data_IF_989777344057
#
_entry.id   IF_989777344057
#
_cell.length_a   1.000
_cell.length_b   1.000
_cell.length_c   1.000
_cell.angle_alpha   90.00
_cell.angle_beta   90.00
_cell.angle_gamma   90.00
#
_symmetry.space_group_name_H-M   'P 1'
#
loop_
_entity.id
_entity.type
_entity.pdbx_description
1 polymer ?
#
# COMPACT_ATOMS: atom_id res chain seq x y z
N UNK A 1 -24.25 12.51 22.09
CA UNK A 1 -23.85 11.76 21.61
C UNK A 1 -22.75 12.77 20.72
N UNK A 2 -21.70 13.85 20.67
CA UNK A 2 -20.23 13.59 21.58
C UNK A 2 -19.49 13.74 20.20
N UNK A 3 -18.67 15.17 19.94
CA UNK A 3 -17.57 15.36 18.89
C UNK A 3 -16.65 14.47 18.94
N UNK A 4 -16.21 14.08 20.41
CA UNK A 4 -15.67 12.81 21.01
C UNK A 4 -15.63 11.28 19.52
N UNK A 5 -17.01 10.95 19.25
CA UNK A 5 -17.14 9.59 18.80
C UNK A 5 -16.86 10.39 17.65
N UNK A 6 -17.73 11.43 16.59
CA UNK A 6 -16.83 11.97 15.24
C UNK A 6 -15.47 11.94 15.19
N UNK A 7 -14.75 12.00 16.11
CA UNK A 7 -13.54 12.33 16.04
C UNK A 7 -12.91 11.04 16.06
N UNK A 8 -13.48 9.76 16.85
CA UNK A 8 -12.54 8.67 16.85
C UNK A 8 -13.13 8.16 15.38
N UNK A 9 -14.36 8.51 15.08
CA UNK A 9 -14.96 8.08 13.32
C UNK A 9 -13.89 8.22 12.41
N UNK A 10 -13.72 9.80 12.43
CA UNK A 10 -12.65 10.57 11.65
C UNK A 10 -11.27 9.97 11.76
N UNK A 11 -10.95 8.90 12.70
CA UNK A 11 -9.81 8.27 12.68
C UNK A 11 -9.69 7.17 12.27
N UNK A 12 -10.49 6.75 12.55
CA UNK A 12 -11.13 5.39 11.77
C UNK A 12 -10.86 5.25 10.07
N UNK A 13 -11.86 6.11 10.20
CA UNK A 13 -12.13 6.08 8.52
C UNK A 13 -10.96 6.77 8.04
N UNK A 14 -9.73 7.30 8.50
CA UNK A 14 -8.60 7.67 7.60
C UNK A 14 -7.58 6.65 6.82
N UNK A 15 -8.24 7.34 5.37
CA UNK A 15 -7.41 6.26 4.43
C UNK A 15 -5.45 6.68 4.36
N UNK A 16 -5.04 5.18 4.80
CA UNK A 16 -3.89 5.43 4.62
C UNK A 16 -3.18 5.15 3.26
N UNK A 17 -2.37 5.98 2.70
CA UNK A 17 -2.14 6.30 1.25
C UNK A 17 -1.45 4.33 1.29
N UNK A 18 -0.79 3.89 1.98
CA UNK A 18 -0.39 2.43 1.75
C UNK A 18 -0.76 1.49 2.24
N UNK A 19 -1.30 0.29 2.71
CA UNK A 19 -1.21 -0.47 3.17
C UNK A 19 -0.25 -0.73 4.27
N UNK A 20 -0.14 -1.78 5.49
CA UNK A 20 0.67 -2.03 6.07
C UNK A 20 2.06 -2.79 5.49
N UNK A 21 2.99 -3.06 5.85
CA UNK A 21 4.29 -3.40 5.00
C UNK A 21 3.82 -4.99 4.85
N UNK A 22 3.36 -5.54 5.76
CA UNK A 22 2.82 -7.20 5.57
C UNK A 22 2.00 -7.21 4.26
N UNK A 23 1.16 -6.31 3.83
CA UNK A 23 0.43 -6.84 2.86
C UNK A 23 0.94 -6.13 1.96
N UNK A 24 1.70 -5.64 1.48
CA UNK A 24 2.70 -4.96 0.34
C UNK A 24 3.03 -6.44 -0.23
N UNK A 25 3.41 -7.18 0.85
CA UNK A 25 4.77 -8.13 0.43
C UNK A 25 3.77 -9.18 0.02
N UNK A 26 2.86 -9.21 0.61
CA UNK A 26 1.29 -10.57 0.41
C UNK A 26 1.14 -10.19 -1.22
N UNK A 27 0.66 -9.22 -1.49
CA UNK A 27 -0.04 -8.92 -2.89
C UNK A 27 1.35 -8.77 -3.79
N UNK A 28 2.30 -8.64 -3.44
CA UNK A 28 3.51 -8.92 -4.47
C UNK A 28 3.76 -10.10 -5.15
N UNK A 29 3.94 -10.71 -3.57
CA UNK A 29 3.87 -12.42 -4.16
C UNK A 29 2.91 -13.02 -4.47
N UNK A 30 1.36 -12.88 -4.47
CA UNK A 30 0.05 -13.48 -5.04
C UNK A 30 0.57 -13.13 -6.41
N UNK A 31 1.21 -12.39 -6.94
CA UNK A 31 1.15 -11.67 -8.34
C UNK A 31 2.76 -12.59 -9.10
N UNK A 32 3.21 -13.04 -8.09
CA UNK A 32 4.46 -13.56 -8.61
C UNK A 32 5.60 -12.43 -8.85
N UNK A 33 5.92 -11.60 -8.20
CA UNK A 33 6.30 -10.33 -8.49
C UNK A 33 7.84 -10.48 -7.86
N UNK A 34 9.26 -10.36 -8.22
CA UNK A 34 10.35 -9.78 -7.38
C UNK A 34 10.33 -8.49 -6.95
N UNK A 35 10.87 -8.49 -6.12
CA UNK A 35 11.27 -6.85 -5.45
C UNK A 35 11.95 -6.21 -6.53
N UNK A 36 12.56 -6.85 -7.72
CA UNK A 36 13.32 -6.05 -8.49
C UNK A 36 12.39 -6.12 -9.75
N UNK A 37 11.67 -6.49 -9.76
CA UNK A 37 10.21 -6.23 -10.84
C UNK A 37 9.77 -5.14 -10.28
N UNK A 38 9.16 -5.07 -9.26
CA UNK A 38 8.59 -3.79 -9.14
C UNK A 38 9.34 -2.35 -9.13
N UNK A 39 10.92 -2.30 -8.44
CA UNK A 39 11.85 -2.00 -8.42
C UNK A 39 12.23 -1.24 -9.95
N UNK A 40 12.24 -2.40 -10.85
CA UNK A 40 12.28 -1.64 -12.16
C UNK A 40 11.17 -0.83 -12.95
N UNK A 41 10.01 -1.27 -12.59
CA UNK A 41 8.86 -0.75 -13.16
C UNK A 41 8.99 0.80 -12.45
N UNK A 42 8.85 0.85 -11.10
CA UNK A 42 9.02 2.38 -10.55
C UNK A 42 9.87 2.93 -11.11
N UNK A 43 11.14 2.85 -11.76
CA UNK A 43 12.63 3.12 -11.91
C UNK A 43 13.87 3.97 -10.37
N UNK A 44 13.99 2.60 -10.19
CA UNK A 44 14.29 2.68 -8.91
C UNK A 44 15.33 1.76 -8.35
N UNK A 45 16.04 1.55 -7.20
CA UNK A 45 16.87 0.17 -7.15
C UNK A 45 16.19 -0.65 -6.23
N UNK A 46 16.36 -2.18 -6.47
CA UNK A 46 15.39 -2.91 -5.30
C UNK A 46 15.86 -2.76 -4.04
N UNK A 47 17.23 -2.19 -3.23
CA UNK A 47 17.47 -1.44 -1.88
C UNK A 47 16.28 -0.56 -1.88
N UNK A 48 16.03 0.44 -2.08
CA UNK A 48 14.94 1.37 -2.25
C UNK A 48 13.64 0.88 -2.27
N UNK A 49 13.19 0.04 -2.92
CA UNK A 49 11.95 -0.95 -3.04
C UNK A 49 11.53 -1.56 -1.63
N UNK A 50 12.63 -2.06 -1.23
CA UNK A 50 12.99 -2.99 -0.17
C UNK A 50 12.37 -2.33 0.93
N UNK A 51 12.97 -1.32 1.20
CA UNK A 51 12.93 0.15 2.05
C UNK A 51 11.72 0.19 2.57
N UNK A 52 10.83 0.56 1.48
CA UNK A 52 9.12 1.44 0.89
C UNK A 52 8.38 0.10 1.56
N UNK A 53 8.75 -1.17 1.21
CA UNK A 53 8.21 -2.71 1.09
C UNK A 53 7.97 -2.91 2.69
N UNK A 54 9.09 -2.69 3.32
CA UNK A 54 9.12 -3.11 5.25
C UNK A 54 8.68 -1.58 5.47
N UNK A 55 8.45 -0.53 5.26
CA UNK A 55 8.10 0.50 5.95
C UNK A 55 8.97 1.05 6.69
N UNK A 56 10.17 0.75 6.27
CA UNK A 56 11.74 1.53 7.01
C UNK A 56 11.73 3.08 5.93
N UNK A 57 11.17 3.16 5.06
CA UNK A 57 11.35 4.80 4.34
C UNK A 57 9.82 5.21 3.65
N UNK A 58 9.42 6.18 3.41
CA UNK A 58 8.87 6.56 2.76
C UNK A 58 8.98 6.88 1.17
N UNK A 59 8.30 6.75 -0.10
CA UNK A 59 8.63 7.18 -1.35
C UNK A 59 8.25 8.64 -1.10
N UNK A 60 8.98 9.57 -2.00
CA UNK A 60 8.99 11.04 -2.30
C UNK A 60 7.37 10.76 -3.60
N UNK A 61 6.43 12.34 -3.30
CA UNK A 61 5.01 12.00 -3.62
C UNK A 61 4.99 11.53 -5.01
N UNK A 62 5.62 11.44 -6.06
CA UNK A 62 5.43 10.45 -7.74
C UNK A 62 5.33 9.56 -7.27
N UNK A 63 6.42 8.80 -6.30
CA UNK A 63 6.42 7.36 -6.15
C UNK A 63 5.56 6.93 -5.10
N UNK A 64 5.29 7.80 -4.07
CA UNK A 64 4.07 7.11 -3.28
C UNK A 64 2.57 7.10 -4.18
N UNK A 65 2.29 8.16 -5.04
CA UNK A 65 1.10 7.62 -5.73
C UNK A 65 1.26 6.22 -7.16
N UNK A 66 2.32 6.46 -7.78
CA UNK A 66 2.62 5.22 -8.21
C UNK A 66 2.72 4.20 -7.89
N UNK A 67 2.96 3.95 -6.81
CA UNK A 67 3.63 2.93 -5.70
C UNK A 67 1.64 2.26 -5.35
N UNK A 68 1.24 3.34 -4.44
CA UNK A 68 -0.40 3.41 -4.23
C UNK A 68 -1.12 2.74 -5.36
N UNK A 69 -1.06 3.16 -6.44
CA UNK A 69 -2.03 2.47 -7.61
C UNK A 69 -1.81 1.26 -8.21
N UNK A 70 -0.43 0.77 -7.61
CA UNK A 70 0.23 -0.66 -8.22
C UNK A 70 -0.50 -1.35 -7.40
N UNK A 71 -0.35 -1.37 -5.45
CA UNK A 71 -0.71 -1.81 -4.88
C UNK A 71 -2.21 -1.92 -4.79
N UNK A 72 -3.16 -0.72 -5.01
CA UNK A 72 -4.63 -1.12 -4.93
C UNK A 72 -5.05 -1.98 -6.53
N UNK A 73 -4.06 -2.00 -7.28
CA UNK A 73 -4.40 -2.83 -8.49
C UNK A 73 -4.14 -4.58 -8.33
N UNK A 74 -3.18 -5.03 -7.49
CA UNK A 74 -2.97 -5.78 -6.83
C UNK A 74 -4.21 -6.71 -5.91
N UNK A 75 -4.63 -5.50 -5.18
CA UNK A 75 -5.40 -5.39 -3.67
C UNK A 75 -7.16 -6.20 -5.25
N UNK A 76 -6.91 -5.30 -6.18
CA UNK A 76 -7.89 -5.52 -6.46
C UNK A 76 -8.34 -7.04 -7.27
N UNK A 77 -7.09 -7.71 -7.62
CA UNK A 77 -6.86 -8.99 -8.41
C UNK A 77 -6.76 -9.91 -7.26
N UNK A 78 -6.41 -9.84 -6.20
CA UNK A 78 -5.44 -10.72 -5.04
C UNK A 78 -6.57 -10.10 -3.64
N UNK A 79 -8.29 -10.52 -3.83
CA UNK A 79 -8.30 -9.74 -2.43
C UNK A 79 -8.00 -10.62 -0.66
N UNK A 80 -7.55 -12.31 -1.19
CA UNK A 80 -7.20 -12.97 -0.45
C UNK A 80 -6.11 -12.10 0.04
N UNK A 81 -5.10 -12.28 -0.83
CA UNK A 81 -4.00 -11.14 -0.04
C UNK A 81 -4.01 -9.81 0.28
N UNK A 82 -4.88 -8.71 0.31
CA UNK A 82 -5.38 -7.69 0.75
C UNK A 82 -6.15 -8.06 2.42
N UNK A 83 -6.50 -9.45 2.43
CA UNK A 83 -7.01 -9.17 3.76
C UNK A 83 -7.96 -8.43 4.50
N UNK A 84 -9.03 -7.56 3.61
CA UNK A 84 -9.60 -6.76 3.93
C UNK A 84 -9.38 -5.37 4.31
N UNK A 85 -8.19 -4.94 4.13
CA UNK A 85 -7.52 -3.58 4.60
C UNK A 85 -8.14 -2.60 3.48
N UNK A 86 -9.11 -1.86 3.82
CA UNK A 86 -9.74 -0.68 3.45
C UNK A 86 -9.28 0.23 2.90
N UNK A 87 -7.90 0.00 1.92
CA UNK A 87 -7.25 0.85 0.76
C UNK A 87 -7.49 0.86 -0.58
N UNK A 88 -8.62 -0.23 -0.49
CA UNK A 88 -9.17 -0.41 -2.06
C UNK A 88 -10.04 0.37 -2.75
N UNK A 89 -10.63 1.06 -1.42
CA UNK A 89 -11.55 2.09 -1.78
C UNK A 89 -10.99 3.54 -2.50
N UNK A 90 -11.56 4.27 -3.49
CA UNK A 90 -11.05 5.14 -3.66
C UNK A 90 -12.22 5.96 -4.77
N UNK A 91 -12.78 6.58 -3.93
CA UNK A 91 -14.47 7.83 -4.60
C UNK A 91 -14.25 7.63 -6.10
#
# INVERSE_FOLDING_TARGET
MSDLVQAVDALVTRVHPLPPPEVRARLRKADDLTQEDVARALGITRVAFNRWEVGAAKPRPRHLAAYAHFLRRLAAKHPDAAGGHDFTKVS
#
